data_IF_603724391922
#
_entry.id   IF_603724391922
#
_cell.length_a   1.000
_cell.length_b   1.000
_cell.length_c   1.000
_cell.angle_alpha   90.00
_cell.angle_beta   90.00
_cell.angle_gamma   90.00
#
_symmetry.space_group_name_H-M   'P 1'
#
loop_
_entity.id
_entity.type
_entity.pdbx_description
1 polymer ?
#
# COMPACT_ATOMS: atom_id res chain seq x y z
N UNK A 1 -7.14 6.19 12.24
CA UNK A 1 -6.11 5.88 10.97
C UNK A 1 -6.79 6.37 9.63
N UNK A 2 -5.82 6.56 8.68
CA UNK A 2 -5.85 7.00 7.34
C UNK A 2 -5.62 5.73 6.06
N UNK A 3 -6.59 5.65 5.20
CA UNK A 3 -6.72 4.49 4.53
C UNK A 3 -6.53 5.29 2.86
N UNK A 4 -5.62 4.86 2.25
CA UNK A 4 -5.46 5.39 1.02
C UNK A 4 -5.95 4.46 -0.29
N UNK A 5 -6.67 4.39 -1.20
CA UNK A 5 -7.64 3.37 -1.74
C UNK A 5 -6.69 3.83 -2.84
N UNK A 6 -6.31 2.70 -3.89
CA UNK A 6 -5.50 3.09 -5.37
C UNK A 6 -6.27 1.74 -6.52
N UNK A 7 -7.47 2.21 -6.82
CA UNK A 7 -7.89 0.83 -7.66
C UNK A 7 -7.51 1.82 -9.08
N UNK A 8 -6.71 0.68 -9.66
CA UNK A 8 -6.41 0.61 -11.34
C UNK A 8 -6.53 -0.36 -11.81
N UNK A 9 -6.50 -0.67 -13.14
CA UNK A 9 -6.33 -1.54 -13.77
C UNK A 9 -4.99 -2.09 -13.96
N UNK A 10 -4.28 -0.92 -14.92
CA UNK A 10 -2.84 -1.57 -15.22
C UNK A 10 -2.48 0.07 -14.59
N UNK A 11 -1.13 -0.45 -13.81
CA UNK A 11 -0.19 0.62 -13.35
C UNK A 11 1.19 -0.10 -13.17
N UNK A 12 2.10 0.78 -13.38
CA UNK A 12 3.45 0.65 -13.11
C UNK A 12 3.48 0.95 -11.84
N UNK A 13 4.94 1.24 -10.96
CA UNK A 13 5.01 1.79 -9.79
C UNK A 13 4.70 2.84 -9.62
N UNK A 14 3.82 3.48 -8.38
CA UNK A 14 2.98 4.64 -8.09
C UNK A 14 3.72 5.34 -7.51
N UNK A 15 3.82 7.10 -7.61
CA UNK A 15 4.36 7.93 -6.99
C UNK A 15 3.38 8.00 -5.59
N UNK A 16 2.15 8.14 -6.27
CA UNK A 16 0.97 8.02 -5.72
C UNK A 16 0.63 7.01 -4.05
N UNK A 17 1.27 5.91 -4.18
CA UNK A 17 1.43 5.02 -3.28
C UNK A 17 2.54 5.01 -2.51
N UNK A 18 3.63 5.60 -2.78
CA UNK A 18 4.84 6.12 -2.58
C UNK A 18 4.66 6.92 -1.32
N UNK A 19 3.86 7.85 -1.68
CA UNK A 19 3.61 9.22 -0.88
C UNK A 19 2.64 9.13 0.39
N UNK A 20 1.47 7.86 0.51
CA UNK A 20 0.77 7.39 1.16
C UNK A 20 1.40 6.37 2.38
N UNK A 21 2.53 5.71 1.67
CA UNK A 21 3.35 5.03 2.27
C UNK A 21 4.20 5.71 3.00
N UNK A 22 4.84 7.03 2.76
CA UNK A 22 5.58 8.10 3.53
C UNK A 22 4.58 8.45 5.04
N UNK A 23 3.33 8.88 4.73
CA UNK A 23 2.12 9.76 5.37
C UNK A 23 2.33 8.40 6.19
N UNK A 24 2.37 7.13 6.13
CA UNK A 24 2.12 5.89 7.21
C UNK A 24 0.30 5.78 6.99
N UNK A 25 0.13 5.91 5.61
CA UNK A 25 -1.60 5.37 5.42
C UNK A 25 -1.45 4.18 5.17
N UNK A 26 -2.61 3.35 5.73
CA UNK A 26 -3.15 1.89 5.32
C UNK A 26 -3.43 1.81 3.90
N UNK A 27 -2.72 1.04 2.67
CA UNK A 27 -2.79 0.99 1.34
C UNK A 27 -3.70 -0.06 1.24
N UNK A 28 -4.79 -0.04 0.50
CA UNK A 28 -5.46 -0.99 -0.32
C UNK A 28 -5.76 -0.36 -1.71
N UNK A 29 -5.01 -1.35 -2.66
CA UNK A 29 -5.09 -1.47 -4.07
C UNK A 29 -5.79 -2.92 -4.87
N UNK A 30 -6.12 -2.17 -6.15
CA UNK A 30 -6.32 -3.00 -6.52
C UNK A 30 -5.11 -4.24 -7.10
N UNK A 31 -5.75 -5.79 -7.45
CA UNK A 31 -4.75 -6.50 -7.74
C UNK A 31 -4.28 -6.57 -9.41
N UNK A 32 -2.92 -5.65 -9.79
CA UNK A 32 -2.61 -5.52 -10.80
C UNK A 32 -0.85 -5.72 -10.48
N UNK A 33 0.24 -6.06 -11.42
CA UNK A 33 1.26 -6.52 -11.45
C UNK A 33 2.24 -4.89 -10.59
N UNK A 34 1.53 -3.91 -11.16
CA UNK A 34 2.76 -3.05 -10.67
C UNK A 34 2.45 -2.96 -9.38
N UNK A 35 0.96 -2.53 -8.80
CA UNK A 35 0.58 -2.67 -7.39
C UNK A 35 1.38 -3.83 -6.38
N UNK A 36 1.25 -5.25 -6.77
CA UNK A 36 1.96 -6.19 -6.38
C UNK A 36 3.13 -5.91 -5.93
N UNK A 37 4.01 -5.40 -6.80
CA UNK A 37 5.39 -4.87 -6.58
C UNK A 37 5.39 -3.72 -5.20
N UNK A 38 4.18 -3.05 -4.80
CA UNK A 38 4.67 -2.17 -3.73
C UNK A 38 3.78 -2.42 -2.62
N UNK A 39 2.84 -3.41 -2.74
CA UNK A 39 1.60 -3.67 -1.65
C UNK A 39 1.85 -5.92 -1.45
N UNK A 40 2.57 -5.70 -0.42
CA UNK A 40 2.16 -7.06 -0.39
C UNK A 40 0.98 -7.29 0.96
N UNK A 41 -0.12 -8.05 0.47
CA UNK A 41 -1.40 -7.75 0.91
C UNK A 41 -1.34 -8.73 2.33
N UNK A 42 -2.31 -8.10 3.22
CA UNK A 42 -1.48 -8.76 4.63
C UNK A 42 -0.62 -8.41 5.61
N UNK A 43 0.39 -8.02 5.09
CA UNK A 43 1.46 -7.20 5.41
C UNK A 43 1.96 -6.11 5.67
N UNK A 44 2.20 -5.03 4.76
CA UNK A 44 1.63 -3.31 4.60
C UNK A 44 0.43 -3.02 3.61
N UNK A 45 -0.61 -3.96 3.67
CA UNK A 45 -1.86 -3.00 3.16
C UNK A 45 -2.45 -4.23 3.01
N UNK A 46 -3.23 -4.17 1.54
CA UNK A 46 -4.27 -5.09 1.22
C UNK A 46 -4.33 -5.07 -0.05
N UNK A 47 -5.32 -6.21 -1.13
CA UNK A 47 -4.78 -5.86 -2.37
C UNK A 47 -6.76 -6.36 -2.16
N UNK A 48 -7.44 -5.94 -3.41
CA UNK A 48 -9.05 -6.05 -3.95
C UNK A 48 -9.11 -6.43 -5.35
N UNK A 49 -10.12 -7.00 -5.82
CA UNK A 49 -10.65 -7.01 -7.03
C UNK A 49 -11.11 -5.79 -7.38
N UNK A 50 -11.15 -5.69 -8.73
CA UNK A 50 -11.07 -4.13 -8.97
C UNK A 50 -12.76 -4.23 -9.89
N UNK A 51 -14.12 -4.16 -8.71
CA UNK A 51 -15.07 -4.26 -8.55
C UNK A 51 -15.58 -3.21 -7.96
N UNK A 52 -16.69 -2.62 -7.90
CA UNK A 52 -17.54 -1.62 -6.78
C UNK A 52 -17.11 -2.43 -5.09
N UNK A 53 -17.84 -3.76 -5.79
CA UNK A 53 -18.27 -4.56 -4.23
C UNK A 53 -16.81 -4.72 -3.84
N UNK A 54 -16.11 -5.50 -4.61
CA UNK A 54 -14.93 -5.69 -4.16
C UNK A 54 -14.02 -4.67 -3.29
N UNK A 55 -14.04 -3.14 -3.71
CA UNK A 55 -13.15 -2.30 -3.45
C UNK A 55 -14.13 -2.16 -2.08
N UNK A 56 -15.70 -1.80 -2.11
CA UNK A 56 -16.53 -1.76 -0.72
C UNK A 56 -16.15 -2.59 0.37
N UNK A 57 -16.11 -3.64 0.23
CA UNK A 57 -15.88 -5.11 0.87
C UNK A 57 -14.46 -4.63 1.54
N UNK A 58 -13.63 -4.58 1.26
CA UNK A 58 -12.42 -4.43 1.64
C UNK A 58 -12.00 -2.99 2.36
N UNK A 59 -12.61 -1.64 2.01
CA UNK A 59 -13.03 -0.81 2.61
C UNK A 59 -13.46 -1.15 4.22
N UNK A 60 -14.42 -1.88 4.09
CA UNK A 60 -15.51 -1.95 5.47
C UNK A 60 -14.34 -2.50 6.47
N UNK A 61 -14.06 -3.80 5.97
CA UNK A 61 -12.89 -4.57 6.77
C UNK A 61 -11.96 -3.73 7.42
N UNK A 62 -11.15 -3.25 6.78
CA UNK A 62 -10.21 -2.32 7.17
C UNK A 62 -10.34 -1.25 7.88
N UNK A 63 -11.41 -0.75 7.48
CA UNK A 63 -12.06 0.36 8.79
C UNK A 63 -12.39 -0.29 9.71
N UNK A 64 -13.19 -1.63 9.84
CA UNK A 64 -13.81 -2.06 11.28
C UNK A 64 -12.33 -2.73 12.32
N UNK A 65 -11.27 -2.81 11.67
CA UNK A 65 -10.17 -3.07 12.38
C UNK A 65 -8.88 -1.96 12.33
N UNK A 66 -8.72 -0.65 13.21
CA UNK A 66 -8.27 0.27 13.28
C UNK A 66 -6.74 0.22 13.55
N UNK A 67 -6.57 -0.85 14.43
CA UNK A 67 -4.97 -1.36 14.58
C UNK A 67 -4.24 -2.23 13.78
N UNK A 68 -5.58 -2.67 12.92
CA UNK A 68 -4.56 -3.77 12.45
C UNK A 68 -4.19 -2.61 10.49
N UNK A 69 -5.52 -1.66 10.57
CA UNK A 69 -4.80 -0.12 9.68
C UNK A 69 -3.44 0.16 10.53
N UNK A 70 -3.45 0.67 11.52
CA UNK A 70 -2.49 1.40 11.61
C UNK A 70 -0.93 -0.02 12.10
N UNK A 71 -0.90 -0.68 11.38
CA UNK A 71 -0.31 -1.51 11.44
C UNK A 71 0.42 -1.82 9.96
N UNK A 72 -0.56 -1.64 9.34
CA UNK A 72 -0.43 -1.93 7.49
C UNK A 72 0.41 -0.52 7.28
N UNK A 73 -0.09 0.74 7.93
CA UNK A 73 0.45 2.16 7.81
C UNK A 73 2.03 1.95 8.15
N UNK A 74 2.32 1.16 9.50
CA UNK A 74 3.99 1.23 10.52
C UNK A 74 4.51 0.80 8.69
N UNK A 75 4.11 -0.64 8.71
CA UNK A 75 4.90 -1.73 7.86
C UNK A 75 5.08 -1.30 6.27
N UNK A 76 3.95 -0.21 5.82
CA UNK A 76 4.32 0.09 4.04
C UNK A 76 5.58 1.57 5.03
N UNK A 77 5.65 2.48 5.47
CA UNK A 77 6.77 3.45 5.80
C UNK A 77 7.61 2.50 5.87
N UNK A 78 7.84 1.65 6.53
CA UNK A 78 9.21 0.66 7.18
C UNK A 78 9.76 0.25 5.72
N UNK A 79 8.73 -0.31 4.76
CA UNK A 79 9.05 -0.67 3.57
C UNK A 79 9.63 0.33 2.66
N UNK A 80 9.03 1.40 2.66
CA UNK A 80 9.53 2.43 1.41
C UNK A 80 11.06 3.50 2.31
N UNK A 81 11.22 3.23 3.54
CA UNK A 81 12.20 3.52 4.36
C UNK A 81 13.60 2.39 3.92
N UNK A 82 13.39 0.89 3.82
CA UNK A 82 14.32 0.43 3.52
C UNK A 82 14.56 0.69 2.15
N UNK A 83 13.20 0.37 1.26
CA UNK A 83 13.63 0.65 -0.68
C UNK A 83 14.31 2.30 -0.75
N UNK A 84 14.15 2.83 0.18
CA UNK A 84 14.97 4.52 -0.04
C UNK A 84 16.65 4.10 0.23
N UNK A 85 16.69 3.36 1.24
CA UNK A 85 18.21 3.19 1.89
C UNK A 85 19.30 2.57 0.72
N UNK A 86 18.38 1.22 0.36
CA UNK A 86 18.94 0.37 -0.76
C UNK A 86 19.27 1.46 -1.62
N UNK A 87 18.35 1.94 -2.68
CA UNK A 87 18.37 3.71 -3.28
C UNK A 87 19.84 4.47 -3.19
N UNK A 88 19.73 4.54 -1.93
CA UNK A 88 21.13 5.71 -1.59
C UNK A 88 22.20 4.91 -1.35
N UNK A 89 22.55 3.54 -1.24
CA UNK A 89 23.78 2.80 -0.85
C UNK A 89 23.99 2.50 -2.51
N UNK A 90 23.05 2.06 -3.81
CA UNK A 90 23.56 2.13 -4.77
C UNK A 90 24.49 3.44 -5.50
N UNK A 91 23.68 4.70 -5.20
CA UNK A 91 23.97 5.54 -5.49
C UNK A 91 25.69 6.18 -4.79
N UNK A 92 26.02 5.23 -3.80
CA UNK A 92 27.27 6.21 -2.94
C UNK A 92 28.39 5.02 -3.64
N UNK A 93 27.96 4.23 -4.59
CA UNK A 93 29.33 3.32 -5.37
C UNK A 93 29.73 3.51 -6.77
#
# INVERSE_FOLDING_TARGET
CDLYVHATRFEGKSIAIQEAQTLGCAILVSDCSGNREQVDAGIDGQMCSLTAEGISDQIEKMLQDEEQCRIYGEMARKRLNLEQQDALAMLEL
#
